data_IF_148949620348
#
_entry.id   IF_148949620348
#
_cell.length_a   1.000
_cell.length_b   1.000
_cell.length_c   1.000
_cell.angle_alpha   90.00
_cell.angle_beta   90.00
_cell.angle_gamma   90.00
#
_symmetry.space_group_name_H-M   'P 1'
#
loop_
_entity.id
_entity.type
_entity.pdbx_description
1 polymer ?
#
# COMPACT_ATOMS: atom_id res chain seq x y z
N UNK A 1 -29.27 -10.84 -8.72
CA UNK A 1 -29.56 -10.49 -10.50
C UNK A 1 -28.26 -9.78 -11.33
N UNK A 2 -27.79 -10.95 -12.09
CA UNK A 2 -26.93 -11.07 -12.99
C UNK A 2 -27.07 -10.48 -13.86
N UNK A 3 -26.70 -9.14 -14.27
CA UNK A 3 -26.82 -8.01 -15.81
C UNK A 3 -26.20 -9.10 -16.49
N UNK A 4 -26.88 -9.19 -18.11
CA UNK A 4 -26.62 -9.59 -18.98
C UNK A 4 -25.93 -8.80 -19.69
N UNK A 5 -24.62 -9.10 -20.69
CA UNK A 5 -23.61 -8.75 -21.55
C UNK A 5 -24.58 -7.99 -22.34
N UNK A 6 -24.40 -6.43 -22.30
CA UNK A 6 -24.26 -5.60 -23.45
C UNK A 6 -23.55 -5.56 -24.32
N UNK A 7 -22.73 -6.78 -24.64
CA UNK A 7 -21.35 -6.90 -25.74
C UNK A 7 -21.67 -6.63 -27.23
N UNK A 8 -22.87 -5.82 -27.41
CA UNK A 8 -23.25 -5.99 -29.19
C UNK A 8 -24.06 -4.85 -29.29
N UNK A 9 -24.03 -3.35 -29.01
CA UNK A 9 -24.54 -2.54 -29.27
C UNK A 9 -23.67 -1.37 -30.01
N UNK A 10 -22.82 -2.31 -30.23
CA UNK A 10 -21.80 -1.15 -31.08
C UNK A 10 -22.00 -1.00 -32.17
N UNK A 11 -22.22 -2.20 -33.25
CA UNK A 11 -22.44 -2.12 -35.01
C UNK A 11 -23.76 -2.14 -35.44
N UNK A 12 -24.92 -1.53 -34.35
CA UNK A 12 -25.75 -1.61 -35.14
C UNK A 12 -26.03 -0.51 -35.74
N UNK A 13 -25.83 -0.37 -37.14
CA UNK A 13 -26.04 0.60 -37.85
C UNK A 13 -25.52 1.43 -39.44
N UNK A 14 -25.30 -0.09 -40.57
CA UNK A 14 -25.54 0.20 -41.55
C UNK A 14 -25.88 -0.25 -42.21
N UNK A 15 -27.24 0.49 -42.73
CA UNK A 15 -28.00 -0.33 -43.56
C UNK A 15 -27.83 0.95 -44.48
N UNK A 16 -27.50 -0.12 -45.84
CA UNK A 16 -27.52 0.67 -47.18
C UNK A 16 -27.56 2.11 -47.50
N UNK A 17 -26.20 2.57 -48.16
CA UNK A 17 -25.80 3.57 -49.26
C UNK A 17 -25.75 2.67 -50.26
N UNK A 18 -26.19 2.93 -51.45
CA UNK A 18 -26.30 2.74 -52.96
C UNK A 18 -25.08 3.49 -53.83
N UNK A 19 -24.14 2.41 -53.81
CA UNK A 19 -22.67 3.63 -54.91
C UNK A 19 -22.29 3.13 -56.09
N UNK A 20 -21.83 3.69 -56.57
CA UNK A 20 -21.63 3.82 -58.23
C UNK A 20 -20.64 3.17 -58.39
N UNK A 21 -20.68 2.86 -59.49
CA UNK A 21 -19.32 1.63 -60.03
C UNK A 21 -18.02 1.76 -59.66
N UNK A 22 -17.45 2.77 -60.08
CA UNK A 22 -15.90 3.30 -59.73
C UNK A 22 -15.91 3.19 -58.53
N UNK A 23 -16.70 3.61 -57.59
CA UNK A 23 -16.43 3.87 -56.01
C UNK A 23 -16.76 2.18 -55.82
N UNK A 24 -17.28 1.86 -56.33
CA UNK A 24 -17.72 0.29 -55.83
C UNK A 24 -16.49 -0.66 -55.77
N UNK A 25 -15.62 -0.56 -56.22
CA UNK A 25 -14.00 -1.12 -56.27
C UNK A 25 -13.30 -0.73 -54.60
N UNK A 26 -13.06 0.76 -55.17
CA UNK A 26 -13.08 1.14 -53.27
C UNK A 26 -13.74 0.79 -52.11
N UNK A 27 -15.32 0.63 -52.45
CA UNK A 27 -16.28 0.21 -51.50
C UNK A 27 -15.64 -1.12 -51.29
N UNK A 28 -15.53 -2.41 -51.88
CA UNK A 28 -15.96 -3.54 -51.33
C UNK A 28 -14.23 -3.44 -51.02
N UNK A 29 -13.10 -3.17 -50.95
CA UNK A 29 -11.75 -2.46 -50.11
C UNK A 29 -11.97 -2.61 -49.16
N UNK A 30 -12.60 -1.36 -48.68
CA UNK A 30 -12.99 -0.31 -47.17
C UNK A 30 -13.76 -1.32 -46.33
N UNK A 31 -15.03 -2.08 -47.38
CA UNK A 31 -15.39 -3.00 -46.77
C UNK A 31 -15.20 -4.05 -46.17
N UNK A 32 -14.18 -4.47 -47.14
CA UNK A 32 -13.25 -5.83 -46.24
C UNK A 32 -12.71 -5.62 -45.46
N UNK A 33 -11.63 -4.40 -45.46
CA UNK A 33 -10.91 -3.89 -43.93
C UNK A 33 -11.81 -3.69 -43.08
N UNK A 34 -12.87 -3.09 -43.14
CA UNK A 34 -13.73 -2.60 -41.82
C UNK A 34 -14.19 -3.90 -41.24
N UNK A 35 -14.71 -4.73 -42.08
CA UNK A 35 -15.08 -5.95 -41.41
C UNK A 35 -13.92 -7.26 -40.67
N UNK A 36 -12.52 -6.95 -41.52
CA UNK A 36 -11.73 -7.36 -40.70
C UNK A 36 -11.51 -6.53 -39.22
N UNK A 37 -11.23 -5.07 -39.18
CA UNK A 37 -11.16 -4.95 -38.57
C UNK A 37 -12.20 -4.78 -36.72
N UNK A 38 -13.37 -4.92 -37.44
CA UNK A 38 -14.29 -5.08 -36.71
C UNK A 38 -14.39 -6.93 -36.06
N UNK A 39 -14.23 -7.61 -36.85
CA UNK A 39 -13.74 -9.25 -35.97
C UNK A 39 -12.94 -9.02 -34.91
N UNK A 40 -11.43 -8.17 -35.52
CA UNK A 40 -10.39 -8.16 -34.62
C UNK A 40 -10.96 -7.63 -33.18
N UNK A 41 -11.37 -6.26 -33.37
CA UNK A 41 -12.13 -5.36 -32.26
C UNK A 41 -13.15 -6.92 -31.21
N UNK A 42 -13.55 -7.11 -32.39
CA UNK A 42 -15.02 -7.81 -31.31
C UNK A 42 -13.88 -8.94 -30.44
N UNK A 43 -13.28 -9.54 -30.89
CA UNK A 43 -12.37 -10.94 -30.19
C UNK A 43 -11.44 -9.90 -28.95
N UNK A 44 -10.64 -8.52 -29.40
CA UNK A 44 -10.00 -8.05 -29.02
C UNK A 44 -10.77 -7.45 -27.45
N UNK A 45 -11.97 -6.66 -27.64
CA UNK A 45 -13.35 -6.67 -26.32
C UNK A 45 -13.31 -7.62 -25.89
N UNK A 46 -13.76 -8.96 -26.27
CA UNK A 46 -14.26 -9.91 -25.06
C UNK A 46 -13.16 -10.79 -24.40
N UNK A 47 -11.77 -10.62 -24.74
CA UNK A 47 -10.77 -10.46 -24.05
C UNK A 47 -10.65 -9.30 -23.30
N UNK A 48 -10.32 -8.39 -23.13
CA UNK A 48 -10.30 -7.09 -22.60
C UNK A 48 -11.08 -6.86 -21.12
N UNK A 49 -12.65 -7.58 -21.30
CA UNK A 49 -13.59 -7.62 -20.67
C UNK A 49 -13.42 -8.67 -19.53
N UNK A 50 -12.83 -9.90 -20.32
CA UNK A 50 -12.80 -11.26 -19.33
C UNK A 50 -11.45 -10.61 -18.42
N UNK A 51 -10.54 -9.56 -18.79
CA UNK A 51 -9.50 -9.62 -17.48
C UNK A 51 -9.37 -8.55 -17.08
N UNK A 52 -10.41 -7.39 -17.60
CA UNK A 52 -10.82 -6.42 -16.47
C UNK A 52 -11.43 -7.25 -15.62
N UNK A 53 -12.24 -8.49 -15.50
CA UNK A 53 -12.88 -9.03 -14.49
C UNK A 53 -11.82 -9.69 -13.26
N UNK A 54 -10.83 -10.56 -14.33
CA UNK A 54 -10.11 -10.78 -13.13
C UNK A 54 -8.67 -9.95 -12.59
N UNK A 55 -8.96 -8.48 -12.83
CA UNK A 55 -8.05 -7.28 -12.58
C UNK A 55 -8.96 -6.70 -11.67
N UNK A 56 -10.21 -6.72 -11.43
CA UNK A 56 -11.04 -6.50 -10.34
C UNK A 56 -11.12 -7.68 -9.18
N UNK A 57 -10.94 -8.79 -9.04
CA UNK A 57 -10.63 -9.10 -7.92
C UNK A 57 -9.71 -8.84 -6.75
N UNK A 58 -10.66 -8.34 -5.91
CA UNK A 58 -9.82 -7.32 -4.37
C UNK A 58 -9.17 -9.04 -3.61
N UNK A 59 -9.27 -10.31 -4.09
CA UNK A 59 -8.57 -11.26 -3.12
C UNK A 59 -6.84 -10.79 -2.84
N UNK A 60 -6.50 -10.19 -3.81
CA UNK A 60 -4.86 -10.39 -3.38
C UNK A 60 -4.66 -8.83 -2.20
N UNK A 61 -5.49 -8.50 -1.59
CA UNK A 61 -5.46 -8.10 -0.82
C UNK A 61 -5.20 -8.79 0.59
N UNK A 62 -5.99 -9.62 0.79
CA UNK A 62 -5.67 -10.86 1.56
C UNK A 62 -4.11 -11.69 1.79
N UNK A 63 -2.82 -12.16 2.43
CA UNK A 63 -1.97 -11.96 2.82
C UNK A 63 -1.83 -13.61 2.68
N UNK A 64 -3.23 -14.67 2.84
CA UNK A 64 -3.07 -15.73 2.35
C UNK A 64 -3.18 -16.55 1.30
N UNK A 65 -2.39 -17.69 1.12
CA UNK A 65 -1.88 -18.56 -0.37
C UNK A 65 -1.26 -17.17 -1.38
N UNK A 66 -0.11 -16.53 -1.13
CA UNK A 66 0.45 -15.52 -1.08
C UNK A 66 1.43 -15.88 -2.18
N UNK A 67 2.08 -17.13 -2.73
CA UNK A 67 2.88 -17.70 -3.23
C UNK A 67 2.27 -17.79 -3.99
N UNK A 68 0.53 -19.08 -4.12
CA UNK A 68 -0.10 -18.52 -5.56
C UNK A 68 -0.76 -17.64 -6.04
N UNK A 69 -0.96 -16.37 -5.50
CA UNK A 69 -1.14 -15.60 -5.97
C UNK A 69 -0.20 -14.84 -6.88
N UNK A 70 0.72 -14.55 -6.12
CA UNK A 70 1.92 -14.08 -6.95
C UNK A 70 2.26 -14.80 -8.46
N UNK A 71 2.16 -16.26 -8.35
CA UNK A 71 2.47 -17.24 -9.77
C UNK A 71 1.17 -16.76 -10.70
N UNK A 72 0.23 -16.88 -10.29
CA UNK A 72 -1.35 -16.16 -11.13
C UNK A 72 -1.03 -15.20 -11.61
N UNK A 73 -0.28 -13.90 -10.98
CA UNK A 73 -0.18 -12.85 -11.15
C UNK A 73 0.77 -12.88 -12.24
N UNK A 74 2.04 -13.70 -11.90
CA UNK A 74 3.51 -13.55 -13.25
C UNK A 74 2.54 -13.94 -14.39
N UNK A 75 1.37 -15.01 -14.59
CA UNK A 75 1.09 -15.64 -15.98
C UNK A 75 0.37 -14.69 -16.31
N UNK A 76 -0.96 -14.13 -15.49
CA UNK A 76 -2.04 -12.72 -16.05
C UNK A 76 -0.54 -11.78 -16.87
N UNK A 77 0.84 -11.19 -16.31
CA UNK A 77 1.30 -10.60 -16.49
C UNK A 77 2.01 -11.06 -18.09
N UNK A 78 2.29 -11.92 -18.23
CA UNK A 78 2.65 -12.35 -19.42
C UNK A 78 1.81 -12.35 -20.23
N UNK A 79 0.74 -12.82 -20.38
CA UNK A 79 -0.63 -12.58 -21.15
C UNK A 79 -0.68 -11.46 -21.69
N UNK A 80 -1.10 -10.67 -20.44
CA UNK A 80 -1.39 -9.03 -21.14
C UNK A 80 -0.07 -8.44 -21.88
N UNK A 81 1.13 -8.61 -21.53
CA UNK A 81 2.38 -8.24 -22.01
C UNK A 81 2.19 -8.93 -23.87
N UNK A 82 2.03 -10.26 -23.79
CA UNK A 82 1.64 -11.32 -25.42
C UNK A 82 0.77 -10.20 -25.81
N UNK A 83 -0.09 -9.86 -25.40
CA UNK A 83 -1.61 -9.41 -26.04
C UNK A 83 -1.29 -7.47 -26.53
N UNK A 84 -0.69 -7.18 -25.68
CA UNK A 84 -0.16 -5.56 -25.82
C UNK A 84 -0.17 -4.96 -27.55
N UNK A 85 0.81 -6.25 -28.40
CA UNK A 85 0.59 -5.64 -29.66
C UNK A 85 -0.35 -5.85 -30.23
N UNK A 86 -1.10 -6.77 -30.25
CA UNK A 86 -2.09 -7.11 -30.89
C UNK A 86 -3.24 -5.27 -30.99
N UNK A 87 -3.47 -4.62 -29.44
CA UNK A 87 -3.50 -3.84 -29.47
C UNK A 87 -3.43 -2.68 -30.27
N UNK A 88 -1.90 -2.45 -30.24
CA UNK A 88 -1.28 -1.05 -31.41
C UNK A 88 -1.56 -1.64 -32.85
N UNK A 89 -1.91 -2.81 -32.95
CA UNK A 89 -2.03 -3.20 -34.50
C UNK A 89 -3.43 -2.48 -34.82
N UNK A 90 -4.31 -2.75 -33.65
CA UNK A 90 -5.77 -2.68 -34.40
C UNK A 90 -6.00 -1.23 -34.27
N UNK A 91 -5.17 -0.34 -33.43
CA UNK A 91 -5.55 0.92 -33.40
C UNK A 91 -5.09 1.56 -34.64
N UNK A 92 -4.35 0.82 -34.92
CA UNK A 92 -2.98 1.52 -36.23
C UNK A 92 -3.53 1.13 -37.40
N UNK A 93 -4.52 0.18 -37.26
CA UNK A 93 -5.24 -0.04 -38.40
C UNK A 93 -6.81 0.65 -38.57
N UNK A 94 -6.98 0.83 -37.47
CA UNK A 94 -8.25 1.80 -37.34
C UNK A 94 -8.12 3.08 -37.82
N UNK A 95 -6.97 3.86 -37.20
CA UNK A 95 -6.76 5.09 -37.55
C UNK A 95 -6.17 5.36 -38.67
N UNK A 96 -5.61 4.30 -39.53
CA UNK A 96 -5.03 4.80 -40.93
C UNK A 96 -6.88 4.52 -42.06
N UNK A 97 -7.78 3.53 -41.20
CA UNK A 97 -9.35 3.63 -42.61
C UNK A 97 -9.39 5.13 -41.70
N UNK A 98 -9.14 5.68 -40.49
CA UNK A 98 -9.91 7.07 -40.20
C UNK A 98 -9.15 8.10 -41.39
N UNK A 99 -7.91 7.96 -41.35
CA UNK A 99 -7.07 9.13 -42.38
C UNK A 99 -7.69 8.91 -43.37
N UNK A 100 -8.03 7.78 -44.17
CA UNK A 100 -8.38 7.65 -45.00
C UNK A 100 -9.76 7.85 -45.82
N UNK A 101 -10.60 8.42 -44.73
CA UNK A 101 -11.83 8.91 -45.26
C UNK A 101 -12.84 8.28 -45.01
N UNK A 102 -12.71 7.05 -44.27
CA UNK A 102 -13.60 6.03 -44.78
C UNK A 102 -14.76 6.23 -44.19
N UNK A 103 -16.23 5.31 -44.52
CA UNK A 103 -17.26 5.87 -44.26
C UNK A 103 -18.01 5.43 -42.63
N UNK A 104 -17.18 4.26 -42.38
CA UNK A 104 -17.61 4.31 -40.86
C UNK A 104 -16.53 5.07 -39.91
N UNK A 105 -16.19 6.10 -40.38
CA UNK A 105 -14.85 6.28 -39.52
C UNK A 105 -15.21 6.52 -37.94
N UNK A 106 -16.11 7.37 -37.80
CA UNK A 106 -17.08 7.49 -36.11
C UNK A 106 -17.00 5.89 -35.42
N UNK A 107 -17.25 5.63 -36.38
CA UNK A 107 -17.59 4.11 -35.25
C UNK A 107 -16.39 3.64 -35.11
N UNK A 108 -15.35 3.44 -35.72
CA UNK A 108 -13.75 3.01 -35.66
C UNK A 108 -13.32 3.81 -34.52
N UNK A 109 -13.28 5.32 -34.80
CA UNK A 109 -12.73 5.85 -33.13
C UNK A 109 -13.57 5.54 -32.34
N UNK A 110 -15.04 5.56 -32.24
CA UNK A 110 -15.21 4.66 -31.10
C UNK A 110 -14.81 3.41 -30.24
N UNK A 111 -14.71 2.48 -31.28
CA UNK A 111 -14.31 1.16 -31.06
C UNK A 111 -13.12 1.33 -30.54
N UNK A 112 -11.97 1.87 -31.30
CA UNK A 112 -10.70 1.90 -30.52
C UNK A 112 -10.45 3.13 -29.62
N UNK A 113 -11.56 3.70 -29.11
CA UNK A 113 -11.63 4.54 -28.11
C UNK A 113 -11.75 4.31 -26.89
N UNK A 114 -12.72 3.12 -26.83
CA UNK A 114 -13.08 2.19 -25.69
C UNK A 114 -11.94 0.97 -25.50
N UNK A 115 -11.42 0.21 -26.60
CA UNK A 115 -10.63 -0.75 -26.66
C UNK A 115 -9.48 -0.03 -25.39
N UNK A 116 -8.82 1.25 -25.69
CA UNK A 116 -7.69 1.94 -25.34
C UNK A 116 -8.45 1.96 -23.83
N UNK A 117 -9.68 2.44 -23.58
CA UNK A 117 -9.99 2.65 -22.01
C UNK A 117 -9.96 2.23 -21.08
N UNK A 118 -10.57 0.72 -22.03
CA UNK A 118 -10.72 -0.40 -21.24
C UNK A 118 -8.84 -1.38 -20.87
N UNK A 119 -8.37 -1.00 -21.83
CA UNK A 119 -6.69 -1.52 -22.07
C UNK A 119 -6.23 -0.62 -20.65
N UNK A 120 -6.39 0.56 -20.76
CA UNK A 120 -5.85 1.42 -19.37
C UNK A 120 -6.36 1.04 -18.02
N UNK A 121 -7.59 0.70 -17.99
CA UNK A 121 -8.38 0.30 -16.72
C UNK A 121 -7.62 -0.79 -16.17
N UNK A 122 -7.35 -2.23 -17.40
CA UNK A 122 -7.07 -3.22 -16.81
C UNK A 122 -5.61 -2.86 -16.48
N UNK A 123 -4.29 -1.86 -17.20
CA UNK A 123 -3.37 -1.42 -16.52
C UNK A 123 -3.10 -1.25 -15.17
N UNK A 124 -4.07 -0.26 -14.87
CA UNK A 124 -4.28 0.44 -13.78
C UNK A 124 -4.72 -0.55 -12.80
N UNK A 125 -5.29 -1.05 -12.51
CA UNK A 125 -6.36 -2.04 -12.14
C UNK A 125 -5.26 -3.27 -11.28
N UNK A 126 -4.01 -3.61 -12.43
CA UNK A 126 -3.38 -4.36 -12.50
C UNK A 126 -2.15 -3.61 -11.41
N UNK A 127 -1.85 -2.65 -11.98
CA UNK A 127 -0.31 -2.12 -11.18
C UNK A 127 -0.57 -2.04 -9.96
N UNK A 128 -1.95 -1.95 -9.58
CA UNK A 128 -2.25 -1.67 -8.09
C UNK A 128 -2.34 -3.04 -7.61
N UNK A 129 -2.73 -4.16 -7.91
CA UNK A 129 -2.62 -5.51 -7.37
C UNK A 129 -1.07 -6.09 -7.28
N UNK A 130 -0.40 -5.47 -8.18
CA UNK A 130 1.62 -5.72 -8.28
C UNK A 130 1.68 -4.78 -7.00
N UNK A 131 1.21 -3.63 -6.81
CA UNK A 131 1.92 -3.24 -5.59
C UNK A 131 1.25 -3.92 -4.49
N UNK A 132 0.70 -4.00 -4.16
CA UNK A 132 0.15 -4.57 -3.15
C UNK A 132 0.49 -5.98 -3.17
N UNK A 133 0.66 -6.71 -3.72
CA UNK A 133 1.56 -8.34 -3.47
C UNK A 133 3.10 -8.14 -3.35
N UNK A 134 3.67 -7.20 -4.14
CA UNK A 134 5.17 -6.52 -3.80
C UNK A 134 4.90 -6.49 -2.00
N UNK A 135 4.05 -5.48 -1.59
CA UNK A 135 4.34 -5.38 -0.33
C UNK A 135 4.16 -6.68 0.56
N UNK A 136 2.79 -6.96 0.05
CA UNK A 136 2.80 -8.55 1.33
C UNK A 136 3.87 -9.21 1.00
N UNK A 137 4.67 -9.42 -0.20
CA UNK A 137 5.81 -10.44 -0.17
C UNK A 137 6.95 -9.68 0.59
N UNK A 138 7.26 -8.47 0.33
CA UNK A 138 8.25 -8.06 1.40
C UNK A 138 7.70 -8.01 2.91
N UNK A 139 6.74 -8.17 3.27
CA UNK A 139 6.41 -8.34 4.72
C UNK A 139 6.44 -9.83 5.53
N UNK A 140 6.50 -10.66 4.15
CA UNK A 140 6.06 -12.40 4.53
C UNK A 140 7.60 -12.52 4.63
N UNK A 141 8.51 -11.53 3.85
CA UNK A 141 9.93 -12.19 3.65
C UNK A 141 10.84 -12.13 5.15
N UNK A 142 10.26 -10.91 5.53
CA UNK A 142 11.09 -10.05 6.59
C UNK A 142 10.40 -10.99 8.27
N UNK A 143 9.14 -11.20 7.78
CA UNK A 143 9.14 -12.62 9.03
C UNK A 143 9.09 -13.66 8.67
N UNK A 144 9.99 -14.19 7.76
CA UNK A 144 10.22 -15.48 7.76
C UNK A 144 11.77 -15.48 7.95
N UNK A 145 12.49 -14.22 7.82
CA UNK A 145 14.01 -14.17 7.44
C UNK A 145 14.08 -14.02 9.10
N UNK A 146 12.81 -13.96 10.14
CA UNK A 146 13.34 -13.55 11.49
C UNK A 146 13.75 -12.06 11.91
N UNK A 147 14.08 -11.03 10.98
CA UNK A 147 14.19 -10.14 11.10
C UNK A 147 13.41 -8.80 11.86
N UNK A 148 12.22 -9.28 11.99
CA UNK A 148 11.16 -8.34 12.26
C UNK A 148 10.46 -9.52 13.91
N UNK A 149 10.98 -10.49 13.83
CA UNK A 149 11.04 -10.99 15.29
C UNK A 149 11.92 -10.32 16.51
N UNK A 150 13.26 -10.38 15.48
CA UNK A 150 14.57 -10.02 15.91
C UNK A 150 14.93 -8.66 16.19
N UNK A 151 14.11 -7.66 15.71
CA UNK A 151 14.07 -6.16 16.02
C UNK A 151 13.88 -6.02 17.19
N UNK A 152 11.99 -6.50 17.63
CA UNK A 152 10.86 -6.34 18.27
C UNK A 152 11.83 -7.12 19.91
N UNK A 153 12.32 -8.15 19.74
CA UNK A 153 12.84 -9.08 20.89
C UNK A 153 13.87 -8.67 21.37
N UNK A 154 14.62 -7.80 20.24
CA UNK A 154 16.12 -6.86 20.93
C UNK A 154 15.35 -5.64 21.73
N UNK A 155 14.52 -4.96 21.14
CA UNK A 155 14.09 -3.92 21.59
C UNK A 155 13.49 -3.89 22.90
N UNK A 156 13.03 -4.82 23.03
CA UNK A 156 12.36 -5.68 24.51
C UNK A 156 13.39 -5.66 25.51
N UNK A 157 14.77 -6.37 25.30
CA UNK A 157 15.43 -6.60 25.65
C UNK A 157 16.20 -5.40 26.49
N UNK A 158 16.50 -4.38 25.68
CA UNK A 158 17.42 -3.32 25.77
C UNK A 158 16.21 -2.38 26.47
N UNK A 159 15.04 -2.75 26.13
CA UNK A 159 13.99 -1.90 27.81
C UNK A 159 14.38 -2.18 29.25
N UNK A 160 14.49 -3.89 29.27
CA UNK A 160 14.56 -4.53 30.75
C UNK A 160 16.11 -4.04 31.10
N UNK A 161 16.98 -4.08 30.55
CA UNK A 161 18.29 -4.20 30.67
C UNK A 161 18.01 -2.31 31.48
N UNK A 162 17.68 -1.43 30.88
CA UNK A 162 17.18 -0.34 31.25
C UNK A 162 16.91 0.04 32.17
N UNK A 163 15.75 -0.78 32.66
CA UNK A 163 14.99 -0.97 33.92
C UNK A 163 15.57 -1.60 34.80
N UNK A 164 16.38 -2.55 34.42
CA UNK A 164 17.02 -3.28 35.79
C UNK A 164 18.64 -2.50 36.48
N UNK A 165 19.03 -1.42 35.44
CA UNK A 165 20.01 -0.11 35.47
C UNK A 165 19.38 0.64 36.61
N UNK A 166 17.59 1.57 36.41
CA UNK A 166 17.05 1.88 37.33
C UNK A 166 17.02 1.71 38.37
N UNK A 167 16.54 0.17 38.75
CA UNK A 167 16.33 -0.61 39.64
C UNK A 167 17.38 -0.54 40.31
N UNK A 168 18.98 -1.09 40.01
CA UNK A 168 19.64 -1.32 40.65
C UNK A 168 20.43 0.07 41.36
N UNK A 169 20.57 1.62 40.38
CA UNK A 169 20.45 2.87 40.49
C UNK A 169 19.51 3.22 42.09
N UNK A 170 18.24 3.01 41.53
CA UNK A 170 16.96 2.83 43.06
C UNK A 170 17.85 2.44 44.23
N UNK A 171 17.93 0.97 43.98
CA UNK A 171 18.68 0.06 45.39
C UNK A 171 20.20 0.66 45.98
N UNK A 172 21.11 1.55 45.29
CA UNK A 172 22.44 1.84 45.92
C UNK A 172 21.33 2.92 46.37
N UNK A 173 20.70 3.92 45.79
CA UNK A 173 20.33 5.30 46.48
C UNK A 173 19.59 4.60 47.93
N UNK A 174 18.38 3.72 48.11
CA UNK A 174 17.88 3.55 49.17
C UNK A 174 18.77 3.44 50.12
N UNK A 175 20.10 2.22 49.85
CA UNK A 175 20.80 1.52 50.94
C UNK A 175 21.78 2.76 51.38
N UNK A 176 22.18 3.81 50.61
CA UNK A 176 22.77 5.18 51.02
C UNK A 176 21.63 6.10 51.79
N UNK A 177 20.88 6.14 52.20
CA UNK A 177 19.47 6.59 52.72
C UNK A 177 19.15 6.12 54.29
N UNK A 178 19.47 4.50 54.18
CA UNK A 178 18.82 3.89 54.78
C UNK A 178 20.04 3.81 56.59
N UNK A 179 20.86 4.67 56.33
CA UNK A 179 21.39 5.20 57.52
C UNK A 179 20.89 5.87 58.40
N UNK A 180 20.48 5.07 59.52
CA UNK A 180 19.73 5.99 60.80
C UNK A 180 20.48 6.31 61.67
N UNK A 181 21.74 6.99 61.03
CA UNK A 181 22.84 7.59 61.57
C UNK A 181 22.69 9.16 61.99
N UNK A 182 22.04 9.84 62.61
CA UNK A 182 21.61 11.33 62.74
C UNK A 182 22.54 12.21 63.19
N UNK A 183 23.54 12.29 63.56
CA UNK A 183 24.29 12.32 63.78
C UNK A 183 24.77 13.05 65.96
N UNK A 184 25.59 12.91 66.12
CA UNK A 184 25.64 13.32 67.80
C UNK A 184 25.86 14.56 68.20
N UNK A 185 26.72 15.52 67.25
CA UNK A 185 26.70 16.68 67.29
C UNK A 185 26.89 17.32 66.05
N UNK A 186 27.45 18.54 66.17
CA UNK A 186 27.07 19.54 65.18
C UNK A 186 27.67 19.89 64.12
N UNK A 187 29.24 18.96 64.34
CA UNK A 187 30.06 19.17 63.46
C UNK A 187 29.77 17.69 62.71
N UNK A 188 29.07 16.49 63.09
CA UNK A 188 28.58 15.01 62.32
C UNK A 188 27.49 15.87 61.97
N UNK A 189 26.83 16.06 61.84
CA UNK A 189 25.36 16.43 61.06
C UNK A 189 25.73 17.60 60.32
N UNK A 190 26.86 18.25 60.34
CA UNK A 190 27.13 19.03 59.08
C UNK A 190 27.77 18.12 58.21
N UNK A 191 28.70 17.05 58.48
CA UNK A 191 29.31 16.41 57.64
C UNK A 191 28.22 15.33 56.98
N UNK A 192 27.10 14.83 57.18
CA UNK A 192 25.74 14.37 56.82
C UNK A 192 25.27 15.22 56.06
N UNK A 193 25.07 16.43 56.30
CA UNK A 193 24.40 17.20 55.27
C UNK A 193 25.58 17.49 54.15
N UNK A 194 27.02 17.77 54.00
CA UNK A 194 27.71 17.75 53.02
C UNK A 194 27.58 16.04 52.11
N UNK A 195 27.15 15.35 52.81
CA UNK A 195 27.09 14.15 51.98
C UNK A 195 26.44 13.86 51.66
N UNK A 196 24.80 14.65 51.30
CA UNK A 196 23.32 14.77 51.14
C UNK A 196 23.56 15.12 50.03
N UNK A 197 24.10 16.58 50.24
CA UNK A 197 24.24 17.39 49.05
C UNK A 197 25.18 17.18 47.67
N UNK A 198 25.82 16.09 47.97
CA UNK A 198 27.13 15.37 47.52
C UNK A 198 26.09 14.25 46.57
N UNK A 199 25.38 13.98 47.38
CA UNK A 199 24.64 12.78 46.60
C UNK A 199 23.53 13.33 45.82
N UNK A 200 22.85 14.63 46.12
CA UNK A 200 22.24 14.99 45.20
C UNK A 200 22.48 15.86 44.10
N UNK A 201 23.82 16.40 43.79
CA UNK A 201 24.75 17.02 42.83
C UNK A 201 25.40 15.85 41.93
N UNK A 202 25.93 13.91 42.43
CA UNK A 202 26.12 13.03 41.70
C UNK A 202 25.57 13.03 40.20
N UNK A 203 26.76 12.20 39.79
CA UNK A 203 26.30 11.99 37.93
C UNK A 203 25.43 11.25 37.29
N UNK A 204 24.98 10.18 38.45
CA UNK A 204 24.10 9.11 38.24
C UNK A 204 22.77 8.65 38.13
N UNK A 205 22.16 10.51 38.36
CA UNK A 205 20.63 10.57 37.68
C UNK A 205 20.39 9.96 36.12
N UNK A 206 19.44 8.61 36.01
CA UNK A 206 19.18 9.09 34.49
C UNK A 206 18.29 9.85 34.05
N UNK A 207 18.23 11.22 34.20
CA UNK A 207 17.24 11.80 33.65
C UNK A 207 17.78 13.44 33.48
N UNK A 208 18.98 13.51 33.46
CA UNK A 208 20.01 14.73 32.99
C UNK A 208 20.32 14.50 31.06
N UNK A 209 19.69 13.38 30.58
CA UNK A 209 19.99 13.66 29.08
C UNK A 209 18.44 13.89 28.83
N UNK A 210 17.61 14.85 28.45
CA UNK A 210 16.50 14.78 27.93
C UNK A 210 15.92 13.92 26.64
N UNK A 211 14.41 13.26 27.02
CA UNK A 211 13.80 12.16 25.87
C UNK A 211 13.99 11.18 26.90
N UNK A 212 12.49 10.56 27.32
CA UNK A 212 12.61 9.06 27.56
C UNK A 212 12.67 8.90 25.74
N UNK A 213 12.92 8.13 25.64
CA UNK A 213 12.85 7.51 24.31
C UNK A 213 12.14 5.87 24.42
N UNK A 214 11.01 6.09 24.39
CA UNK A 214 10.48 4.56 24.44
C UNK A 214 8.55 4.47 24.72
N UNK A 215 7.99 5.95 24.91
CA UNK A 215 6.55 5.90 25.49
C UNK A 215 5.88 6.81 24.04
N UNK A 216 6.18 5.95 22.85
CA UNK A 216 5.22 6.70 22.08
C UNK A 216 3.77 6.26 22.30
N UNK A 217 3.40 7.47 22.89
CA UNK A 217 1.95 7.94 22.49
C UNK A 217 1.01 6.84 23.94
N UNK A 218 1.05 6.90 24.39
CA UNK A 218 0.38 6.34 25.46
C UNK A 218 -0.04 7.79 26.74
N UNK A 219 -1.05 8.40 26.74
CA UNK A 219 -1.79 9.71 27.21
C UNK A 219 -2.76 9.06 27.85
N UNK A 220 -2.53 7.70 29.59
CA UNK A 220 -3.41 7.66 30.26
C UNK A 220 -2.36 8.12 31.27
N UNK A 221 -3.78 8.65 32.66
CA UNK A 221 -3.98 9.57 33.65
C UNK A 221 -3.83 11.14 33.62
N UNK A 222 -4.63 12.15 33.31
CA UNK A 222 -5.17 12.96 34.01
C UNK A 222 -5.24 12.50 35.75
N UNK A 223 -4.20 12.63 36.83
CA UNK A 223 -4.86 12.68 37.95
C UNK A 223 -5.47 13.90 38.20
N UNK A 224 -6.86 13.74 38.44
CA UNK A 224 -7.87 14.74 39.70
C UNK A 224 -7.28 15.01 40.57
N UNK A 225 -6.71 16.02 41.41
CA UNK A 225 -5.98 16.33 42.33
C UNK A 225 -7.92 16.33 43.49
N UNK A 226 -8.02 15.47 44.59
CA UNK A 226 -8.92 15.81 45.32
C UNK A 226 -8.38 16.81 46.59
N UNK A 227 -9.28 18.16 46.39
CA UNK A 227 -8.52 19.28 47.61
C UNK A 227 -9.50 17.92 48.90
N UNK A 228 -8.36 18.33 49.83
CA UNK A 228 -9.36 18.09 51.36
C UNK A 228 -8.39 19.28 52.10
N UNK A 229 -9.39 19.26 53.43
CA UNK A 229 -9.16 21.02 53.87
C UNK A 229 -8.03 21.13 54.62
N UNK A 230 -7.42 22.23 55.05
CA UNK A 230 -6.64 22.35 55.70
C UNK A 230 -7.59 22.66 57.44
N UNK A 231 -7.11 21.47 58.58
CA UNK A 231 -7.60 22.64 60.02
C UNK A 231 -6.39 22.82 60.36
N UNK A 232 -6.80 24.24 60.89
CA UNK A 232 -6.41 25.06 62.26
C UNK A 232 -5.06 25.80 61.81
N UNK A 233 -5.03 26.80 62.22
CA UNK A 233 -5.05 27.95 62.51
C UNK A 233 -6.18 28.99 62.78
#
# INVERSE_FOLDING_TARGET
MTSRSEGSRFWTGIGALKICPLCAGRSWRDSYHFQFFRRDADELEKWVLEKLQIASDENYKDPSNLQGKLQKHQAFEAEVQANAGAIVKLDGAGNQMIAEGHFAAEMIREANRDIRGNWVRIWSMWSSCRKSLRSSRQTWQLMRSGQGKLYGAAEVQRFNRDVDETIGWIKEKEQLMASDDFGRDLASVQALLRKHEGLERGPGSPGRQGEYPGCGGLSVCRRHTPKTPSRYS
#
